data_IF_219300941634
#
_entry.id   IF_219300941634
#
_cell.length_a   1.000
_cell.length_b   1.000
_cell.length_c   1.000
_cell.angle_alpha   90.00
_cell.angle_beta   90.00
_cell.angle_gamma   90.00
#
_symmetry.space_group_name_H-M   'P 1'
#
loop_
_entity.id
_entity.type
_entity.pdbx_description
1 polymer ?
2 non-polymer ?
3 non-polymer ?
4 non-polymer ?
5 water ?
#
# COMPACT_ATOMS: atom_id res chain seq x y z
N UNK A 4 3.03 25.56 -33.12
CA UNK A 4 3.37 25.05 -31.75
C UNK A 4 3.09 26.17 -30.75
N UNK A 5 2.31 25.90 -29.72
CA UNK A 5 1.95 26.89 -28.67
C UNK A 5 2.26 26.29 -27.31
N UNK A 6 2.72 27.07 -26.32
CA UNK A 6 2.97 26.43 -25.01
C UNK A 6 1.65 26.36 -24.22
N UNK A 7 1.47 25.22 -23.55
CA UNK A 7 0.24 24.79 -22.83
C UNK A 7 0.56 24.73 -21.34
N UNK A 8 -0.35 25.22 -20.51
CA UNK A 8 -0.11 25.39 -19.05
C UNK A 8 -1.17 24.62 -18.27
N UNK A 9 -1.61 23.47 -18.80
CA UNK A 9 -2.72 22.71 -18.16
C UNK A 9 -2.22 22.00 -16.90
N UNK A 10 -3.09 21.91 -15.92
CA UNK A 10 -2.79 21.34 -14.60
C UNK A 10 -3.74 20.15 -14.47
N UNK A 11 -3.19 18.95 -14.29
CA UNK A 11 -4.00 17.71 -14.11
C UNK A 11 -4.98 17.97 -12.98
N UNK A 12 -6.27 17.64 -13.15
CA UNK A 12 -7.24 17.92 -12.09
C UNK A 12 -7.02 17.01 -10.87
N UNK A 13 -7.43 17.52 -9.70
CA UNK A 13 -7.37 16.81 -8.41
C UNK A 13 -7.93 15.41 -8.58
N UNK A 14 -9.04 15.30 -9.30
CA UNK A 14 -9.80 14.03 -9.49
C UNK A 14 -8.91 12.94 -10.09
N UNK A 15 -7.89 13.26 -10.90
CA UNK A 15 -6.94 12.24 -11.41
C UNK A 15 -6.35 11.44 -10.24
N UNK A 16 -6.14 12.10 -9.10
CA UNK A 16 -5.68 11.45 -7.85
C UNK A 16 -6.85 10.92 -7.02
N UNK A 17 -7.84 11.76 -6.69
CA UNK A 17 -8.87 11.46 -5.65
C UNK A 17 -10.03 10.62 -6.18
N UNK A 18 -10.33 10.65 -7.47
CA UNK A 18 -11.56 10.04 -8.06
C UNK A 18 -11.22 9.50 -9.45
N UNK A 19 -10.25 8.59 -9.56
CA UNK A 19 -9.80 8.15 -10.88
C UNK A 19 -10.88 7.48 -11.75
N UNK A 20 -11.72 6.62 -11.17
CA UNK A 20 -12.71 5.81 -11.92
C UNK A 20 -12.28 4.38 -12.18
N UNK A 21 -13.14 3.60 -12.85
CA UNK A 21 -12.92 2.15 -13.10
C UNK A 21 -11.68 1.96 -13.99
N UNK A 22 -11.56 2.67 -15.13
CA UNK A 22 -10.35 2.62 -16.02
C UNK A 22 -9.72 4.00 -16.16
N UNK A 23 -8.84 4.39 -15.23
CA UNK A 23 -8.03 5.61 -15.35
C UNK A 23 -6.75 5.46 -16.20
N UNK A 24 -6.50 4.25 -16.71
CA UNK A 24 -5.25 3.91 -17.44
C UNK A 24 -5.16 4.68 -18.76
N UNK A 25 -6.23 4.81 -19.57
CA UNK A 25 -6.19 5.57 -20.84
C UNK A 25 -5.79 7.05 -20.60
N UNK A 26 -6.34 7.65 -19.55
CA UNK A 26 -6.06 9.07 -19.18
C UNK A 26 -4.57 9.23 -18.82
N UNK A 27 -4.07 8.37 -17.96
CA UNK A 27 -2.65 8.38 -17.56
C UNK A 27 -1.79 8.24 -18.82
N UNK A 28 -2.16 7.32 -19.74
CA UNK A 28 -1.39 7.06 -20.98
C UNK A 28 -1.34 8.34 -21.83
N UNK A 29 -2.44 9.08 -21.91
CA UNK A 29 -2.54 10.29 -22.76
C UNK A 29 -1.61 11.35 -22.14
N UNK A 30 -1.64 11.51 -20.83
CA UNK A 30 -0.76 12.51 -20.16
C UNK A 30 0.71 12.10 -20.36
N UNK A 31 0.99 10.80 -20.13
CA UNK A 31 2.35 10.23 -20.19
C UNK A 31 2.92 10.36 -21.60
N UNK A 32 2.11 10.20 -22.66
CA UNK A 32 2.59 10.24 -24.07
C UNK A 32 3.09 11.66 -24.40
N UNK A 33 2.53 12.69 -23.76
CA UNK A 33 2.88 14.10 -23.98
C UNK A 33 4.12 14.48 -23.17
N UNK A 34 4.21 13.99 -21.94
CA UNK A 34 5.32 14.34 -21.03
C UNK A 34 5.34 13.43 -19.80
N UNK A 35 6.54 13.00 -19.33
CA UNK A 35 6.65 12.25 -18.08
C UNK A 35 6.28 13.05 -16.81
N UNK A 36 6.31 14.38 -16.85
CA UNK A 36 6.14 15.21 -15.63
C UNK A 36 5.17 16.35 -15.91
N UNK A 37 4.17 16.53 -15.04
CA UNK A 37 3.03 17.45 -15.28
C UNK A 37 2.67 18.17 -14.00
N UNK A 38 2.27 19.43 -14.11
CA UNK A 38 1.56 20.12 -13.00
C UNK A 38 0.31 19.29 -12.63
N UNK A 39 0.04 19.12 -11.34
CA UNK A 39 -1.19 18.44 -10.84
C UNK A 39 -1.73 19.24 -9.66
N UNK A 40 -3.06 19.30 -9.52
CA UNK A 40 -3.77 20.10 -8.49
C UNK A 40 -3.95 19.27 -7.22
N UNK A 41 -2.89 18.69 -6.67
CA UNK A 41 -2.98 17.85 -5.44
C UNK A 41 -1.88 18.25 -4.46
N UNK A 42 -2.18 18.62 -3.19
CA UNK A 42 -3.53 19.01 -2.78
C UNK A 42 -4.05 20.23 -3.54
N UNK A 43 -5.38 20.51 -3.55
CA UNK A 43 -5.90 21.68 -4.25
C UNK A 43 -5.20 23.01 -3.87
N UNK A 44 -4.82 23.76 -4.89
CA UNK A 44 -4.20 25.09 -4.74
C UNK A 44 -2.69 25.02 -4.60
N UNK A 45 -2.10 23.84 -4.51
CA UNK A 45 -0.66 23.70 -4.20
C UNK A 45 0.13 23.62 -5.50
N UNK A 46 1.36 24.10 -5.44
CA UNK A 46 2.39 23.83 -6.47
C UNK A 46 2.78 22.37 -6.29
N UNK A 47 2.49 21.57 -7.30
CA UNK A 47 2.62 20.11 -7.26
C UNK A 47 2.75 19.59 -8.68
N UNK A 48 3.48 18.50 -8.81
CA UNK A 48 3.77 17.79 -10.07
C UNK A 48 3.42 16.32 -9.92
N UNK A 49 2.95 15.70 -11.02
CA UNK A 49 2.80 14.24 -11.18
C UNK A 49 3.89 13.73 -12.12
N UNK A 50 4.45 12.60 -11.78
CA UNK A 50 5.47 11.93 -12.61
C UNK A 50 4.81 10.63 -13.09
N UNK A 51 4.76 10.43 -14.39
CA UNK A 51 3.95 9.35 -15.02
C UNK A 51 4.81 8.32 -15.76
N UNK A 52 5.98 8.70 -16.23
CA UNK A 52 6.83 7.77 -16.98
C UNK A 52 7.52 6.79 -16.06
N UNK A 53 7.61 5.52 -16.44
CA UNK A 53 8.31 4.50 -15.62
C UNK A 53 9.73 4.97 -15.26
N UNK A 54 10.58 5.30 -16.25
CA UNK A 54 12.02 5.55 -15.97
C UNK A 54 12.15 6.77 -15.04
N UNK A 55 11.37 7.83 -15.25
CA UNK A 55 11.43 9.06 -14.41
C UNK A 55 10.85 8.78 -13.01
N UNK A 56 9.83 7.94 -12.90
CA UNK A 56 9.33 7.51 -11.57
C UNK A 56 10.50 6.82 -10.87
N UNK A 57 11.18 5.89 -11.55
CA UNK A 57 12.31 5.14 -10.96
C UNK A 57 13.39 6.12 -10.47
N UNK A 58 13.80 7.08 -11.28
CA UNK A 58 14.76 8.11 -10.83
C UNK A 58 14.21 8.84 -9.60
N UNK A 59 12.97 9.33 -9.66
CA UNK A 59 12.45 10.22 -8.61
C UNK A 59 12.39 9.46 -7.28
N UNK A 60 12.00 8.20 -7.33
CA UNK A 60 11.85 7.30 -6.14
C UNK A 60 13.11 7.37 -5.30
N UNK A 61 14.28 7.47 -5.96
CA UNK A 61 15.61 7.47 -5.31
C UNK A 61 16.27 8.83 -5.21
N UNK A 62 15.68 9.90 -5.76
CA UNK A 62 16.33 11.24 -5.86
C UNK A 62 16.32 11.97 -4.51
N UNK A 63 17.49 12.19 -3.92
CA UNK A 63 17.59 12.79 -2.56
C UNK A 63 17.22 14.28 -2.59
N UNK A 64 17.02 14.92 -3.75
CA UNK A 64 16.51 16.31 -3.79
C UNK A 64 15.02 16.33 -3.46
N UNK A 65 14.34 15.19 -3.50
CA UNK A 65 12.94 15.08 -3.01
C UNK A 65 12.99 14.62 -1.56
N UNK A 66 12.52 15.43 -0.61
CA UNK A 66 12.47 15.08 0.83
C UNK A 66 11.15 14.39 1.20
N UNK A 67 11.19 13.43 2.12
CA UNK A 67 9.97 12.80 2.71
C UNK A 67 9.72 13.37 4.11
N UNK A 68 10.47 14.39 4.53
CA UNK A 68 10.36 14.98 5.88
C UNK A 68 9.34 16.12 5.84
N UNK A 69 8.36 16.05 6.73
CA UNK A 69 7.17 16.95 6.69
C UNK A 69 7.58 18.41 6.92
N UNK A 70 8.71 18.67 7.59
CA UNK A 70 9.26 20.04 7.87
C UNK A 70 9.68 20.73 6.57
N UNK A 71 9.84 20.00 5.48
CA UNK A 71 10.25 20.57 4.17
C UNK A 71 9.03 20.98 3.36
N UNK A 72 7.81 20.73 3.86
CA UNK A 72 6.56 21.25 3.25
C UNK A 72 6.51 22.75 3.51
N UNK A 73 5.85 23.52 2.61
CA UNK A 73 5.48 24.90 2.91
C UNK A 73 4.66 24.91 4.23
N UNK A 74 4.83 25.96 5.04
CA UNK A 74 4.37 26.08 6.44
C UNK A 74 2.89 25.74 6.56
N UNK A 75 2.06 26.27 5.67
CA UNK A 75 0.59 26.07 5.72
C UNK A 75 0.27 24.58 5.53
N UNK A 76 1.09 23.83 4.78
CA UNK A 76 0.86 22.36 4.55
C UNK A 76 1.48 21.56 5.70
N UNK A 77 2.70 21.94 6.11
CA UNK A 77 3.45 21.33 7.23
C UNK A 77 2.60 21.38 8.50
N UNK A 78 2.11 22.58 8.84
CA UNK A 78 1.34 22.84 10.09
C UNK A 78 0.08 21.97 10.08
N UNK A 79 -0.62 21.93 8.95
CA UNK A 79 -1.86 21.15 8.79
C UNK A 79 -1.56 19.65 8.92
N UNK A 80 -0.54 19.13 8.23
CA UNK A 80 -0.18 17.69 8.25
C UNK A 80 0.15 17.29 9.69
N UNK A 81 1.05 18.03 10.33
CA UNK A 81 1.51 17.68 11.71
C UNK A 81 0.36 17.72 12.72
N UNK A 82 -0.54 18.70 12.65
CA UNK A 82 -1.63 18.82 13.64
C UNK A 82 -2.58 17.63 13.52
N UNK A 83 -2.66 16.97 12.36
CA UNK A 83 -3.71 15.96 12.02
C UNK A 83 -3.20 14.52 12.13
N UNK A 84 -2.07 14.23 11.50
CA UNK A 84 -1.64 12.85 11.12
C UNK A 84 -0.37 12.43 11.86
N UNK A 85 -0.50 11.41 12.71
CA UNK A 85 0.66 10.76 13.39
C UNK A 85 1.51 10.01 12.37
N UNK A 86 0.95 9.72 11.19
CA UNK A 86 1.65 8.91 10.15
C UNK A 86 2.84 9.67 9.57
N UNK A 87 2.71 10.98 9.37
CA UNK A 87 3.68 11.71 8.50
C UNK A 87 4.91 12.19 9.29
N UNK A 88 4.99 11.94 10.61
CA UNK A 88 5.93 12.72 11.47
C UNK A 88 7.14 11.91 11.88
N UNK A 89 7.05 10.60 12.18
CA UNK A 89 8.22 9.93 12.79
C UNK A 89 8.39 8.47 12.47
N UNK A 90 8.62 8.14 11.20
CA UNK A 90 8.94 6.74 10.84
C UNK A 90 9.85 6.78 9.61
N UNK A 91 10.43 5.64 9.26
CA UNK A 91 11.36 5.54 8.11
C UNK A 91 10.67 5.94 6.80
N UNK A 92 9.35 5.74 6.70
CA UNK A 92 8.56 6.09 5.50
C UNK A 92 8.63 7.58 5.20
N UNK A 93 8.81 8.42 6.24
CA UNK A 93 8.75 9.91 6.13
C UNK A 93 10.04 10.52 6.71
N UNK A 94 11.17 9.92 6.29
CA UNK A 94 12.55 10.17 6.75
C UNK A 94 13.52 10.14 5.56
N UNK A 95 14.42 11.11 5.51
CA UNK A 95 15.56 11.20 4.56
C UNK A 95 16.79 10.64 5.29
N UNK A 96 17.86 10.35 4.54
CA UNK A 96 19.18 10.05 5.12
C UNK A 96 19.60 11.26 5.94
N UNK A 97 20.20 11.14 7.15
CA UNK A 97 20.49 9.86 7.81
C UNK A 97 19.39 9.38 8.77
N UNK A 98 18.34 10.15 9.03
CA UNK A 98 17.26 9.72 9.95
C UNK A 98 16.70 8.37 9.49
N UNK A 99 16.56 8.20 8.18
CA UNK A 99 15.99 6.96 7.59
C UNK A 99 16.71 5.74 8.15
N UNK A 100 18.06 5.69 8.10
CA UNK A 100 18.83 4.52 8.59
C UNK A 100 18.56 4.28 10.09
N UNK A 101 18.58 5.33 10.91
CA UNK A 101 18.34 5.21 12.37
C UNK A 101 16.94 4.60 12.58
N UNK A 102 15.93 5.12 11.89
CA UNK A 102 14.52 4.71 12.08
C UNK A 102 14.30 3.32 11.48
N UNK A 103 15.13 2.89 10.52
CA UNK A 103 14.93 1.58 9.85
C UNK A 103 15.62 0.45 10.62
N UNK A 104 16.75 0.75 11.25
CA UNK A 104 17.67 -0.27 11.82
C UNK A 104 16.96 -1.19 12.81
N UNK A 105 16.14 -0.72 13.78
CA UNK A 105 15.53 -1.66 14.72
C UNK A 105 14.58 -2.71 14.12
N UNK A 106 14.00 -2.47 12.92
CA UNK A 106 12.91 -3.33 12.35
C UNK A 106 13.41 -4.14 11.14
N UNK A 107 14.57 -3.85 10.54
CA UNK A 107 14.93 -4.40 9.21
C UNK A 107 15.09 -5.93 9.24
N UNK A 108 15.73 -6.49 10.28
CA UNK A 108 15.97 -7.95 10.45
C UNK A 108 14.65 -8.74 10.43
N UNK A 109 13.62 -8.25 11.12
CA UNK A 109 12.26 -8.88 11.21
C UNK A 109 11.66 -9.08 9.81
N UNK A 110 12.11 -8.33 8.79
CA UNK A 110 11.46 -8.36 7.45
C UNK A 110 12.32 -9.07 6.39
N UNK A 111 13.48 -9.62 6.76
CA UNK A 111 14.32 -10.37 5.77
C UNK A 111 13.56 -11.60 5.25
N UNK A 112 13.79 -11.95 3.96
CA UNK A 112 13.10 -13.06 3.31
C UNK A 112 13.12 -14.39 4.07
N UNK A 113 14.28 -14.85 4.53
CA UNK A 113 14.40 -16.19 5.15
C UNK A 113 13.67 -16.21 6.50
N UNK A 114 13.70 -15.07 7.23
CA UNK A 114 12.99 -14.83 8.50
C UNK A 114 11.48 -14.85 8.30
N UNK A 115 10.99 -14.01 7.38
CA UNK A 115 9.56 -13.91 7.00
C UNK A 115 9.11 -15.30 6.55
N UNK A 116 9.98 -16.05 5.87
CA UNK A 116 9.61 -17.37 5.32
C UNK A 116 9.19 -18.33 6.46
N UNK A 117 9.68 -18.13 7.68
CA UNK A 117 9.28 -19.00 8.82
C UNK A 117 7.83 -18.70 9.26
N UNK A 118 7.21 -17.61 8.80
CA UNK A 118 5.79 -17.32 9.21
C UNK A 118 4.82 -18.18 8.39
N UNK A 119 5.31 -18.87 7.35
CA UNK A 119 4.44 -19.64 6.42
C UNK A 119 3.43 -20.49 7.19
N UNK A 120 3.81 -21.39 8.12
CA UNK A 120 2.79 -22.21 8.81
C UNK A 120 1.69 -21.42 9.52
N UNK A 121 2.04 -20.37 10.27
CA UNK A 121 1.03 -19.54 10.99
C UNK A 121 0.16 -18.80 9.97
N UNK A 122 0.74 -18.23 8.91
CA UNK A 122 -0.06 -17.55 7.85
C UNK A 122 -1.08 -18.54 7.26
N UNK A 123 -0.64 -19.76 6.92
CA UNK A 123 -1.50 -20.86 6.39
C UNK A 123 -2.66 -21.13 7.35
N UNK A 124 -2.41 -21.25 8.65
CA UNK A 124 -3.47 -21.49 9.66
C UNK A 124 -4.44 -20.30 9.66
N UNK A 125 -3.94 -19.05 9.63
CA UNK A 125 -4.80 -17.83 9.65
C UNK A 125 -5.74 -17.86 8.45
N UNK A 126 -5.19 -18.18 7.27
CA UNK A 126 -5.91 -18.24 5.96
C UNK A 126 -6.98 -19.35 6.05
N UNK A 127 -6.60 -20.52 6.54
CA UNK A 127 -7.54 -21.67 6.67
C UNK A 127 -8.64 -21.30 7.68
N UNK A 128 -8.29 -20.65 8.79
CA UNK A 128 -9.25 -20.31 9.89
C UNK A 128 -10.30 -19.37 9.32
N UNK A 129 -9.88 -18.44 8.46
CA UNK A 129 -10.77 -17.43 7.82
C UNK A 129 -11.68 -18.13 6.80
N UNK A 130 -11.14 -18.98 5.94
CA UNK A 130 -11.93 -19.72 4.91
C UNK A 130 -12.97 -20.63 5.61
N UNK A 131 -12.59 -21.24 6.74
CA UNK A 131 -13.51 -22.04 7.60
C UNK A 131 -14.72 -21.21 8.03
N UNK A 132 -14.63 -19.87 8.11
CA UNK A 132 -15.78 -19.02 8.53
C UNK A 132 -16.69 -18.64 7.34
N UNK A 133 -16.31 -18.95 6.10
CA UNK A 133 -17.15 -18.63 4.91
C UNK A 133 -18.44 -19.46 4.98
N UNK A 134 -19.63 -18.94 4.57
CA UNK A 134 -20.82 -19.79 4.44
C UNK A 134 -20.65 -20.70 3.21
N UNK A 135 -20.73 -22.03 3.36
CA UNK A 135 -20.58 -22.90 2.16
C UNK A 135 -21.80 -22.71 1.27
N UNK A 136 -21.56 -22.63 -0.02
CA UNK A 136 -22.56 -22.24 -1.03
C UNK A 136 -23.27 -20.97 -0.60
N UNK A 137 -22.65 -20.07 0.16
CA UNK A 137 -23.21 -18.72 0.37
C UNK A 137 -22.49 -17.65 -0.43
N UNK A 138 -22.55 -16.44 0.12
CA UNK A 138 -22.17 -15.14 -0.49
C UNK A 138 -21.31 -14.43 0.55
N UNK A 139 -20.12 -13.93 0.17
CA UNK A 139 -19.26 -13.07 1.06
C UNK A 139 -18.91 -11.80 0.31
N UNK A 140 -18.56 -10.75 1.05
CA UNK A 140 -17.66 -9.68 0.55
C UNK A 140 -16.25 -10.16 0.82
N UNK A 141 -15.45 -10.42 -0.23
CA UNK A 141 -14.10 -10.98 0.00
C UNK A 141 -13.26 -10.01 0.84
N UNK A 142 -13.43 -8.70 0.70
CA UNK A 142 -12.66 -7.71 1.51
C UNK A 142 -12.91 -7.89 3.02
N UNK A 143 -14.16 -7.76 3.46
CA UNK A 143 -14.49 -7.80 4.91
C UNK A 143 -14.32 -9.21 5.47
N UNK A 144 -14.55 -10.27 4.68
CA UNK A 144 -14.50 -11.68 5.15
C UNK A 144 -13.07 -12.19 5.19
N UNK A 145 -12.19 -11.66 4.35
CA UNK A 145 -10.88 -12.31 4.10
C UNK A 145 -9.75 -11.32 3.83
N UNK A 146 -9.87 -10.46 2.81
CA UNK A 146 -8.70 -9.71 2.31
C UNK A 146 -8.18 -8.75 3.37
N UNK A 147 -9.07 -8.04 4.07
CA UNK A 147 -8.68 -7.15 5.21
C UNK A 147 -8.21 -7.96 6.42
N UNK A 148 -9.01 -8.88 7.00
CA UNK A 148 -8.60 -9.52 8.25
C UNK A 148 -7.39 -10.44 8.14
N UNK A 149 -7.16 -11.10 7.02
CA UNK A 149 -5.98 -11.98 6.91
C UNK A 149 -4.73 -11.20 7.23
N UNK A 150 -4.28 -10.20 6.43
CA UNK A 150 -3.01 -9.54 6.71
C UNK A 150 -2.99 -8.69 8.00
N UNK A 151 -4.16 -8.23 8.45
CA UNK A 151 -4.25 -7.53 9.75
C UNK A 151 -3.90 -8.53 10.85
N UNK A 152 -4.43 -9.74 10.78
CA UNK A 152 -4.13 -10.77 11.78
C UNK A 152 -2.62 -11.06 11.74
N UNK A 153 -2.06 -11.21 10.56
CA UNK A 153 -0.64 -11.60 10.40
C UNK A 153 0.23 -10.53 11.09
N UNK A 154 0.03 -9.25 10.76
CA UNK A 154 0.93 -8.17 11.30
C UNK A 154 0.64 -7.95 12.78
N UNK A 155 -0.62 -8.09 13.21
CA UNK A 155 -0.95 -8.10 14.66
C UNK A 155 -0.16 -9.18 15.40
N UNK A 156 -0.23 -10.44 14.97
CA UNK A 156 0.49 -11.54 15.66
C UNK A 156 1.99 -11.27 15.59
N UNK A 157 2.47 -10.75 14.47
CA UNK A 157 3.93 -10.58 14.27
C UNK A 157 4.43 -9.44 15.17
N UNK A 158 3.63 -8.39 15.39
CA UNK A 158 4.01 -7.33 16.34
C UNK A 158 3.82 -7.81 17.79
N UNK A 159 2.82 -8.67 18.03
CA UNK A 159 2.39 -9.07 19.40
C UNK A 159 1.35 -8.10 19.92
N UNK A 160 0.41 -7.75 19.05
CA UNK A 160 -0.78 -6.89 19.30
C UNK A 160 -2.00 -7.80 19.35
N UNK A 161 -2.94 -7.66 20.33
CA UNK A 161 -4.13 -8.52 20.38
C UNK A 161 -4.99 -8.53 19.09
N UNK A 162 -5.16 -9.69 18.49
CA UNK A 162 -6.02 -9.87 17.28
C UNK A 162 -7.45 -9.38 17.61
N UNK A 163 -7.88 -9.53 18.85
CA UNK A 163 -9.25 -9.20 19.28
C UNK A 163 -9.58 -7.73 18.93
N UNK A 164 -8.61 -6.83 18.83
CA UNK A 164 -8.92 -5.38 18.68
C UNK A 164 -8.97 -4.99 17.20
N UNK A 165 -9.12 -5.98 16.31
CA UNK A 165 -9.31 -5.85 14.85
C UNK A 165 -10.07 -4.59 14.40
N UNK A 166 -11.33 -4.33 14.82
CA UNK A 166 -12.11 -3.27 14.22
C UNK A 166 -11.51 -1.89 14.57
N UNK A 167 -10.80 -1.78 15.69
CA UNK A 167 -10.15 -0.50 16.06
C UNK A 167 -9.02 -0.27 15.05
N UNK A 168 -8.19 -1.27 14.83
CA UNK A 168 -7.07 -1.21 13.86
C UNK A 168 -7.61 -0.93 12.46
N UNK A 169 -8.66 -1.62 12.00
CA UNK A 169 -9.26 -1.38 10.64
C UNK A 169 -9.66 0.11 10.51
N UNK A 170 -10.37 0.67 11.49
CA UNK A 170 -10.88 2.07 11.43
C UNK A 170 -9.67 3.03 11.48
N UNK A 171 -8.76 2.84 12.43
CA UNK A 171 -7.63 3.80 12.60
C UNK A 171 -6.77 3.80 11.34
N UNK A 172 -6.55 2.61 10.78
CA UNK A 172 -5.72 2.43 9.57
C UNK A 172 -6.35 3.14 8.38
N UNK A 173 -7.66 2.96 8.19
CA UNK A 173 -8.37 3.53 7.03
C UNK A 173 -8.24 5.07 7.15
N UNK A 174 -8.58 5.61 8.33
CA UNK A 174 -8.60 7.08 8.54
C UNK A 174 -7.16 7.62 8.39
N UNK A 175 -6.18 7.01 9.07
CA UNK A 175 -4.83 7.60 9.12
C UNK A 175 -4.03 7.33 7.83
N UNK A 176 -4.57 6.55 6.90
CA UNK A 176 -3.97 6.34 5.57
C UNK A 176 -4.37 7.53 4.68
N UNK A 177 -5.37 8.31 5.08
CA UNK A 177 -5.92 9.40 4.23
C UNK A 177 -4.93 10.58 4.27
N UNK A 178 -4.99 11.43 3.27
CA UNK A 178 -4.07 12.60 3.13
C UNK A 178 -4.56 13.65 4.11
N UNK A 179 -3.73 14.08 5.09
CA UNK A 179 -4.18 15.09 6.05
C UNK A 179 -4.39 16.47 5.38
N UNK A 180 -3.90 16.68 4.16
CA UNK A 180 -4.07 17.94 3.40
C UNK A 180 -5.39 17.95 2.63
N UNK A 181 -6.10 16.83 2.53
CA UNK A 181 -7.33 16.78 1.70
C UNK A 181 -8.49 16.24 2.54
N UNK A 182 -8.23 15.39 3.54
CA UNK A 182 -9.28 14.65 4.29
C UNK A 182 -9.74 15.45 5.52
N UNK A 183 -10.94 15.16 6.02
CA UNK A 183 -11.48 15.78 7.26
C UNK A 183 -10.43 15.71 8.39
N UNK A 184 -9.99 16.88 8.84
CA UNK A 184 -8.98 17.17 9.89
C UNK A 184 -9.36 16.59 11.27
N UNK A 185 -10.62 16.78 11.70
CA UNK A 185 -11.12 16.38 13.04
C UNK A 185 -11.04 14.85 13.17
N UNK A 186 -11.46 14.15 12.13
CA UNK A 186 -11.42 12.67 12.04
C UNK A 186 -9.99 12.18 12.28
N UNK A 187 -8.99 12.78 11.62
CA UNK A 187 -7.60 12.27 11.68
C UNK A 187 -7.02 12.55 13.06
N UNK A 188 -7.22 13.74 13.58
CA UNK A 188 -6.79 14.10 14.96
C UNK A 188 -7.35 13.08 15.96
N UNK A 189 -8.64 12.76 15.90
CA UNK A 189 -9.29 11.79 16.83
C UNK A 189 -8.64 10.41 16.65
N UNK A 190 -8.45 9.93 15.41
CA UNK A 190 -7.76 8.65 15.12
C UNK A 190 -6.33 8.70 15.68
N UNK A 191 -5.59 9.79 15.46
CA UNK A 191 -4.21 9.95 16.00
C UNK A 191 -4.20 9.81 17.53
N UNK A 192 -5.18 10.40 18.20
CA UNK A 192 -5.23 10.45 19.69
C UNK A 192 -5.68 9.08 20.21
N UNK A 193 -6.63 8.44 19.55
CA UNK A 193 -7.14 7.12 19.99
C UNK A 193 -6.04 6.08 19.80
N UNK A 194 -5.34 6.11 18.66
CA UNK A 194 -4.19 5.20 18.40
C UNK A 194 -3.12 5.43 19.46
N UNK A 195 -2.77 6.70 19.72
CA UNK A 195 -1.74 7.05 20.73
C UNK A 195 -2.08 6.40 22.09
N UNK A 196 -3.30 6.60 22.58
CA UNK A 196 -3.75 6.16 23.94
C UNK A 196 -3.69 4.64 24.03
N UNK A 197 -4.19 3.96 23.00
CA UNK A 197 -4.19 2.48 22.94
C UNK A 197 -2.76 1.96 23.05
N UNK A 198 -1.86 2.51 22.22
CA UNK A 198 -0.49 1.96 22.10
C UNK A 198 0.38 2.41 23.29
N UNK A 199 0.15 3.60 23.85
CA UNK A 199 0.79 4.03 25.12
C UNK A 199 0.56 2.96 26.19
N UNK A 200 -0.69 2.56 26.38
CA UNK A 200 -1.08 1.54 27.38
C UNK A 200 -0.52 0.16 27.02
N UNK A 201 -0.59 -0.26 25.76
CA UNK A 201 -0.11 -1.62 25.35
C UNK A 201 1.39 -1.70 25.58
N UNK A 202 2.12 -0.66 25.18
CA UNK A 202 3.60 -0.63 25.31
C UNK A 202 3.96 -0.73 26.80
N UNK A 203 3.27 0.02 27.66
CA UNK A 203 3.56 0.06 29.12
C UNK A 203 3.41 -1.35 29.67
N UNK A 204 2.38 -2.09 29.22
CA UNK A 204 2.16 -3.49 29.64
C UNK A 204 3.31 -4.36 29.11
N UNK A 205 3.59 -4.27 27.81
CA UNK A 205 4.55 -5.17 27.12
C UNK A 205 5.96 -4.95 27.65
N UNK A 206 6.29 -3.71 28.02
CA UNK A 206 7.62 -3.32 28.57
C UNK A 206 7.93 -4.19 29.82
N UNK A 207 6.95 -4.35 30.71
CA UNK A 207 7.10 -5.01 32.03
C UNK A 207 7.41 -6.50 31.88
N UNK A 208 7.25 -7.07 30.69
CA UNK A 208 7.77 -8.43 30.38
C UNK A 208 7.92 -8.55 28.87
N UNK A 209 9.03 -8.03 28.34
CA UNK A 209 9.42 -8.08 26.90
C UNK A 209 9.27 -9.53 26.45
N UNK A 210 8.81 -9.80 25.22
CA UNK A 210 8.20 -11.13 24.88
C UNK A 210 8.99 -11.92 23.83
N UNK A 211 9.86 -11.24 23.07
CA UNK A 211 10.56 -11.74 21.84
C UNK A 211 9.60 -11.65 20.64
N UNK A 212 9.21 -10.42 20.31
CA UNK A 212 8.50 -10.05 19.06
C UNK A 212 9.10 -8.76 18.49
N UNK A 213 8.41 -8.16 17.54
CA UNK A 213 8.87 -6.92 16.86
C UNK A 213 8.56 -5.75 17.80
N UNK A 214 7.41 -5.79 18.46
CA UNK A 214 6.96 -4.73 19.39
C UNK A 214 7.99 -4.60 20.51
N UNK A 215 8.58 -5.73 20.93
CA UNK A 215 9.61 -5.77 22.00
C UNK A 215 10.90 -5.14 21.48
N UNK A 216 11.30 -5.47 20.24
CA UNK A 216 12.44 -4.83 19.55
C UNK A 216 12.18 -3.32 19.45
N UNK A 217 10.96 -2.90 19.09
CA UNK A 217 10.61 -1.45 18.96
C UNK A 217 10.67 -0.79 20.36
N UNK A 218 10.14 -1.44 21.39
CA UNK A 218 10.17 -0.89 22.78
C UNK A 218 11.63 -0.73 23.23
N UNK A 219 12.48 -1.73 22.98
CA UNK A 219 13.93 -1.70 23.27
C UNK A 219 14.56 -0.46 22.62
N UNK A 220 14.28 -0.21 21.35
CA UNK A 220 14.88 0.95 20.63
C UNK A 220 14.43 2.22 21.33
N UNK A 221 13.14 2.29 21.68
CA UNK A 221 12.61 3.46 22.40
C UNK A 221 13.39 3.65 23.70
N UNK A 222 13.53 2.58 24.49
CA UNK A 222 14.14 2.62 25.83
C UNK A 222 15.64 2.97 25.70
N UNK A 223 16.28 2.64 24.58
CA UNK A 223 17.73 2.92 24.34
C UNK A 223 17.95 4.31 23.72
N UNK A 224 16.89 5.06 23.40
CA UNK A 224 17.04 6.37 22.76
C UNK A 224 17.22 6.28 21.24
N UNK A 225 17.00 5.13 20.61
CA UNK A 225 17.03 5.05 19.13
C UNK A 225 15.73 5.63 18.56
N UNK A 226 14.60 5.49 19.27
CA UNK A 226 13.30 6.08 18.90
C UNK A 226 12.84 7.01 20.01
N UNK A 227 12.24 8.12 19.64
CA UNK A 227 11.41 8.94 20.56
C UNK A 227 10.08 8.21 20.76
N UNK A 228 9.29 8.67 21.72
CA UNK A 228 7.91 8.17 21.95
C UNK A 228 7.12 8.32 20.63
N UNK A 229 7.16 9.50 20.02
CA UNK A 229 6.43 9.82 18.75
C UNK A 229 6.89 8.83 17.66
N UNK A 230 8.19 8.56 17.57
CA UNK A 230 8.76 7.68 16.51
C UNK A 230 8.34 6.24 16.74
N UNK A 231 8.29 5.76 17.99
CA UNK A 231 7.72 4.42 18.31
C UNK A 231 6.26 4.38 17.83
N UNK A 232 5.44 5.39 18.16
CA UNK A 232 3.97 5.42 17.83
C UNK A 232 3.78 5.56 16.31
N UNK A 233 4.50 6.47 15.66
CA UNK A 233 4.41 6.65 14.20
C UNK A 233 4.89 5.39 13.45
N UNK A 234 5.93 4.73 13.94
CA UNK A 234 6.47 3.49 13.32
C UNK A 234 5.43 2.37 13.42
N UNK A 235 4.87 2.14 14.61
CA UNK A 235 3.79 1.14 14.78
C UNK A 235 2.67 1.44 13.80
N UNK A 236 2.28 2.71 13.63
CA UNK A 236 1.14 3.08 12.76
C UNK A 236 1.47 2.72 11.30
N UNK A 237 2.63 3.09 10.78
CA UNK A 237 3.04 2.69 9.40
C UNK A 237 2.96 1.16 9.24
N UNK A 238 3.63 0.41 10.12
CA UNK A 238 3.67 -1.08 10.04
C UNK A 238 2.23 -1.62 9.98
N UNK A 239 1.33 -1.08 10.80
CA UNK A 239 -0.07 -1.60 10.82
C UNK A 239 -0.72 -1.24 9.47
N UNK A 240 -0.66 0.02 9.05
CA UNK A 240 -1.34 0.45 7.79
C UNK A 240 -0.74 -0.32 6.61
N UNK A 241 0.56 -0.16 6.37
CA UNK A 241 1.26 -0.74 5.20
C UNK A 241 1.20 -2.26 5.29
N UNK A 242 1.21 -2.79 6.50
CA UNK A 242 1.03 -4.22 6.80
C UNK A 242 -0.26 -4.82 6.25
N UNK A 243 -1.40 -4.13 6.23
CA UNK A 243 -2.63 -4.83 5.83
C UNK A 243 -3.35 -4.18 4.65
N UNK A 244 -3.36 -2.85 4.50
CA UNK A 244 -4.13 -2.20 3.40
C UNK A 244 -3.64 -2.71 2.04
N UNK A 245 -2.31 -2.75 1.85
CA UNK A 245 -1.64 -3.17 0.60
C UNK A 245 -1.93 -4.64 0.30
N UNK A 246 -1.76 -5.54 1.27
CA UNK A 246 -2.02 -6.98 1.06
C UNK A 246 -3.53 -7.15 0.81
N UNK A 247 -4.36 -6.44 1.57
CA UNK A 247 -5.83 -6.51 1.37
C UNK A 247 -6.16 -6.18 -0.09
N UNK A 248 -5.59 -5.11 -0.63
CA UNK A 248 -5.94 -4.64 -2.01
C UNK A 248 -5.30 -5.55 -3.04
N UNK A 249 -4.20 -6.18 -2.71
CA UNK A 249 -3.55 -7.15 -3.61
C UNK A 249 -4.48 -8.35 -3.78
N UNK A 250 -5.05 -8.84 -2.68
CA UNK A 250 -6.00 -9.99 -2.74
C UNK A 250 -7.29 -9.55 -3.44
N UNK A 251 -7.86 -8.40 -3.07
CA UNK A 251 -9.09 -7.90 -3.72
C UNK A 251 -8.89 -7.61 -5.20
N UNK A 252 -7.91 -6.79 -5.55
CA UNK A 252 -7.64 -6.40 -6.96
C UNK A 252 -7.36 -7.69 -7.75
N UNK A 253 -6.57 -8.58 -7.14
CA UNK A 253 -6.08 -9.79 -7.81
C UNK A 253 -7.20 -10.76 -8.11
N UNK A 254 -8.11 -10.93 -7.16
CA UNK A 254 -9.28 -11.83 -7.30
C UNK A 254 -10.20 -11.28 -8.39
N UNK A 255 -10.50 -9.98 -8.37
CA UNK A 255 -11.32 -9.33 -9.41
C UNK A 255 -10.70 -9.53 -10.80
N UNK A 256 -9.37 -9.35 -10.90
CA UNK A 256 -8.61 -9.44 -12.19
C UNK A 256 -8.67 -10.89 -12.70
N UNK A 257 -8.52 -11.86 -11.80
CA UNK A 257 -8.58 -13.30 -12.18
C UNK A 257 -9.98 -13.67 -12.64
N UNK A 258 -11.01 -13.18 -11.97
CA UNK A 258 -12.41 -13.44 -12.37
C UNK A 258 -12.70 -12.74 -13.70
N UNK A 259 -12.10 -11.58 -13.94
CA UNK A 259 -12.22 -10.85 -15.22
C UNK A 259 -11.45 -11.57 -16.33
N UNK A 260 -10.47 -12.40 -15.98
CA UNK A 260 -9.61 -13.18 -16.92
C UNK A 260 -9.73 -14.67 -16.61
N UNK A 261 -10.91 -15.27 -16.82
CA UNK A 261 -11.21 -16.61 -16.30
C UNK A 261 -10.33 -17.74 -16.83
N UNK A 262 -9.84 -17.63 -18.07
CA UNK A 262 -8.95 -18.65 -18.67
C UNK A 262 -7.62 -18.66 -17.90
N UNK A 263 -7.13 -17.49 -17.49
CA UNK A 263 -5.87 -17.40 -16.73
C UNK A 263 -6.09 -17.93 -15.30
N UNK A 264 -7.26 -17.73 -14.73
CA UNK A 264 -7.63 -18.33 -13.43
C UNK A 264 -7.61 -19.87 -13.56
N UNK A 265 -8.14 -20.41 -14.66
CA UNK A 265 -8.13 -21.87 -14.93
C UNK A 265 -6.68 -22.32 -15.03
N UNK A 266 -5.81 -21.53 -15.66
CA UNK A 266 -4.37 -21.85 -15.76
C UNK A 266 -3.77 -21.98 -14.35
N UNK A 267 -4.12 -21.06 -13.45
CA UNK A 267 -3.57 -21.01 -12.05
C UNK A 267 -4.09 -22.23 -11.28
N UNK A 268 -5.33 -22.62 -11.52
CA UNK A 268 -5.95 -23.82 -10.89
C UNK A 268 -5.17 -25.07 -11.29
N UNK A 269 -4.85 -25.22 -12.57
CA UNK A 269 -4.16 -26.38 -13.17
C UNK A 269 -2.69 -26.40 -12.74
N UNK A 270 -2.06 -25.21 -12.61
CA UNK A 270 -0.61 -25.12 -12.33
C UNK A 270 -0.36 -24.08 -11.23
N UNK A 271 -0.55 -24.47 -9.94
CA UNK A 271 -0.43 -23.55 -8.80
C UNK A 271 0.92 -22.83 -8.69
N UNK A 272 1.99 -23.43 -9.26
CA UNK A 272 3.37 -22.90 -9.26
C UNK A 272 3.43 -21.53 -9.95
N UNK A 273 2.53 -21.26 -10.89
CA UNK A 273 2.40 -19.96 -11.63
C UNK A 273 1.87 -18.83 -10.72
N UNK A 274 1.46 -19.13 -9.48
CA UNK A 274 0.75 -18.10 -8.65
C UNK A 274 1.69 -16.94 -8.28
N UNK A 275 2.94 -17.17 -7.83
CA UNK A 275 3.88 -16.06 -7.64
C UNK A 275 4.06 -15.14 -8.87
N UNK A 276 4.14 -15.72 -10.08
CA UNK A 276 4.15 -14.98 -11.36
C UNK A 276 2.86 -14.15 -11.49
N UNK A 277 1.69 -14.70 -11.17
CA UNK A 277 0.39 -14.00 -11.26
C UNK A 277 0.34 -12.81 -10.30
N UNK A 278 0.95 -12.98 -9.13
CA UNK A 278 1.02 -11.95 -8.06
C UNK A 278 1.81 -10.75 -8.61
N UNK A 279 2.95 -11.00 -9.26
CA UNK A 279 3.78 -9.93 -9.86
C UNK A 279 2.96 -9.18 -10.91
N UNK A 280 2.15 -9.88 -11.71
CA UNK A 280 1.35 -9.26 -12.79
C UNK A 280 0.19 -8.48 -12.16
N UNK A 281 -0.40 -8.99 -11.08
CA UNK A 281 -1.40 -8.22 -10.29
C UNK A 281 -0.74 -6.93 -9.80
N UNK A 282 0.47 -7.00 -9.28
CA UNK A 282 1.12 -5.79 -8.70
C UNK A 282 1.47 -4.78 -9.80
N UNK A 283 1.82 -5.24 -11.01
CA UNK A 283 2.15 -4.31 -12.12
C UNK A 283 0.87 -3.61 -12.56
N UNK A 284 -0.19 -4.39 -12.78
CA UNK A 284 -1.41 -4.02 -13.51
C UNK A 284 -2.37 -3.22 -12.62
N UNK A 285 -2.54 -3.60 -11.35
CA UNK A 285 -3.37 -2.86 -10.37
C UNK A 285 -2.72 -2.94 -8.98
N UNK A 286 -1.53 -2.37 -8.87
CA UNK A 286 -0.72 -2.29 -7.64
C UNK A 286 -1.52 -1.58 -6.56
N UNK A 287 -1.51 -2.14 -5.35
CA UNK A 287 -2.21 -1.63 -4.15
C UNK A 287 -1.87 -0.17 -3.86
N UNK A 288 -0.63 0.26 -4.16
CA UNK A 288 -0.23 1.68 -4.06
C UNK A 288 -0.20 2.27 -5.46
N UNK A 289 -1.19 3.10 -5.77
CA UNK A 289 -1.28 3.76 -7.09
C UNK A 289 -0.27 4.90 -7.14
N UNK A 290 0.06 5.50 -6.00
CA UNK A 290 0.99 6.64 -5.86
C UNK A 290 2.02 6.30 -4.78
N UNK A 291 3.27 6.72 -4.98
CA UNK A 291 4.30 6.71 -3.91
C UNK A 291 3.90 7.76 -2.86
N UNK A 292 4.47 7.68 -1.66
CA UNK A 292 4.12 8.59 -0.53
C UNK A 292 4.84 9.93 -0.64
N UNK A 293 4.54 10.81 0.33
CA UNK A 293 4.91 12.23 0.39
C UNK A 293 6.33 12.46 -0.09
N UNK A 294 6.50 13.31 -1.07
CA UNK A 294 7.80 13.87 -1.52
C UNK A 294 7.61 15.33 -1.86
N UNK A 295 8.58 16.15 -1.46
CA UNK A 295 8.61 17.60 -1.73
C UNK A 295 10.03 17.97 -2.19
N UNK A 296 10.13 18.87 -3.17
CA UNK A 296 11.41 19.47 -3.59
C UNK A 296 12.04 20.21 -2.38
N UNK A 297 13.20 19.75 -1.93
CA UNK A 297 14.04 20.37 -0.87
C UNK A 297 14.76 21.60 -1.43
N UNK A 298 14.81 21.75 -2.76
CA UNK A 298 15.55 22.81 -3.48
C UNK A 298 14.91 22.96 -4.87
N UNK A 299 15.12 24.11 -5.50
CA UNK A 299 14.75 24.29 -6.94
C UNK A 299 15.43 23.13 -7.66
N UNK A 300 14.72 22.43 -8.53
CA UNK A 300 15.30 21.26 -9.17
C UNK A 300 14.67 21.11 -10.54
N UNK A 301 15.36 20.40 -11.39
CA UNK A 301 14.83 20.01 -12.69
C UNK A 301 14.85 18.49 -12.69
N UNK A 302 13.74 17.94 -13.19
CA UNK A 302 13.50 16.50 -13.38
C UNK A 302 12.94 16.29 -14.78
N UNK A 303 13.69 15.61 -15.66
CA UNK A 303 13.25 15.28 -17.04
C UNK A 303 12.81 16.57 -17.75
N UNK A 304 13.56 17.67 -17.58
CA UNK A 304 13.38 18.92 -18.34
C UNK A 304 12.38 19.87 -17.71
N UNK A 305 11.69 19.50 -16.63
CA UNK A 305 10.68 20.42 -16.03
C UNK A 305 11.23 20.98 -14.70
N UNK A 306 11.22 22.31 -14.57
CA UNK A 306 11.71 23.01 -13.36
C UNK A 306 10.64 22.92 -12.29
N UNK A 307 11.02 22.33 -11.16
CA UNK A 307 10.17 22.16 -9.95
C UNK A 307 10.71 23.09 -8.87
N UNK A 308 9.98 24.14 -8.47
CA UNK A 308 10.45 25.02 -7.41
C UNK A 308 10.48 24.31 -6.03
N UNK A 309 11.37 24.79 -5.17
CA UNK A 309 11.51 24.35 -3.76
C UNK A 309 10.13 24.41 -3.12
N UNK A 310 9.79 23.38 -2.35
CA UNK A 310 8.50 23.30 -1.62
C UNK A 310 7.39 22.65 -2.43
N UNK A 311 7.59 22.36 -3.71
CA UNK A 311 6.53 21.74 -4.57
C UNK A 311 6.32 20.29 -4.16
N UNK A 312 5.08 19.81 -4.11
CA UNK A 312 4.80 18.35 -3.98
C UNK A 312 5.23 17.65 -5.26
N UNK A 313 5.82 16.47 -5.12
CA UNK A 313 6.07 15.57 -6.27
C UNK A 313 5.42 14.20 -5.99
N UNK A 314 4.39 13.90 -6.78
CA UNK A 314 3.54 12.69 -6.69
C UNK A 314 3.96 11.72 -7.79
N UNK A 315 4.47 10.56 -7.40
CA UNK A 315 4.93 9.54 -8.35
C UNK A 315 3.81 8.52 -8.62
N UNK A 316 3.39 8.41 -9.87
CA UNK A 316 2.32 7.47 -10.25
C UNK A 316 2.92 6.09 -10.53
N UNK A 317 2.88 5.21 -9.52
CA UNK A 317 3.30 3.80 -9.68
C UNK A 317 2.34 3.11 -10.66
N UNK A 318 1.06 3.49 -10.65
CA UNK A 318 0.01 2.98 -11.58
C UNK A 318 0.43 3.27 -13.02
N UNK A 319 0.79 4.52 -13.32
CA UNK A 319 1.19 4.93 -14.70
C UNK A 319 2.49 4.21 -15.08
N UNK A 320 3.43 4.09 -14.15
CA UNK A 320 4.72 3.41 -14.40
C UNK A 320 4.46 1.97 -14.82
N UNK A 321 3.48 1.29 -14.19
CA UNK A 321 3.09 -0.10 -14.48
C UNK A 321 2.60 -0.30 -15.92
N UNK A 322 2.18 0.75 -16.62
CA UNK A 322 1.60 0.57 -17.98
C UNK A 322 2.48 1.24 -19.04
N UNK A 323 3.74 1.56 -18.74
CA UNK A 323 4.65 2.29 -19.68
C UNK A 323 5.03 1.37 -20.86
N UNK A 324 4.64 1.68 -22.11
CA UNK A 324 5.00 0.84 -23.26
C UNK A 324 6.49 0.84 -23.63
N UNK A 325 7.28 1.80 -23.14
CA UNK A 325 8.77 1.75 -23.20
C UNK A 325 9.28 0.56 -22.39
N UNK A 326 8.55 0.08 -21.38
CA UNK A 326 9.06 -0.98 -20.46
C UNK A 326 8.38 -2.30 -20.75
N UNK A 327 7.07 -2.29 -21.01
CA UNK A 327 6.25 -3.51 -21.15
C UNK A 327 5.65 -3.59 -22.56
N UNK A 328 5.81 -4.73 -23.22
CA UNK A 328 5.02 -5.11 -24.43
C UNK A 328 3.56 -5.29 -24.02
N UNK A 329 2.66 -4.73 -24.82
CA UNK A 329 1.19 -4.87 -24.62
C UNK A 329 0.89 -4.51 -23.16
N UNK A 330 1.23 -3.30 -22.72
CA UNK A 330 1.12 -2.96 -21.30
C UNK A 330 -0.29 -3.09 -20.69
N UNK A 331 -1.35 -2.92 -21.49
CA UNK A 331 -2.75 -2.99 -20.97
C UNK A 331 -3.27 -4.42 -21.04
N UNK A 332 -2.46 -5.38 -21.50
CA UNK A 332 -2.79 -6.80 -21.41
C UNK A 332 -2.36 -7.38 -20.07
N UNK A 333 -3.29 -7.98 -19.36
CA UNK A 333 -3.05 -8.72 -18.10
C UNK A 333 -2.63 -10.15 -18.47
N UNK A 334 -1.39 -10.54 -18.16
CA UNK A 334 -0.83 -11.86 -18.56
C UNK A 334 -0.03 -12.40 -17.37
N UNK A 335 -0.58 -13.41 -16.67
CA UNK A 335 0.05 -13.98 -15.44
C UNK A 335 1.39 -14.66 -15.74
N UNK A 336 1.71 -14.91 -17.02
CA UNK A 336 2.98 -15.59 -17.44
C UNK A 336 4.05 -14.54 -17.83
N UNK A 337 3.73 -13.25 -17.80
CA UNK A 337 4.71 -12.15 -18.12
C UNK A 337 6.00 -12.37 -17.33
N UNK A 338 7.16 -12.53 -17.97
CA UNK A 338 8.44 -12.87 -17.29
C UNK A 338 9.66 -12.49 -18.12
N UNK A 339 10.68 -11.83 -17.52
CA UNK A 339 10.55 -11.25 -16.19
C UNK A 339 9.65 -10.00 -16.26
N UNK A 340 9.18 -9.63 -15.09
CA UNK A 340 8.11 -8.65 -14.84
C UNK A 340 8.65 -7.78 -13.70
N UNK A 341 9.68 -6.97 -13.99
CA UNK A 341 10.20 -5.91 -13.10
C UNK A 341 9.20 -4.75 -13.09
N UNK A 342 8.81 -4.29 -11.88
CA UNK A 342 7.84 -3.20 -11.71
C UNK A 342 8.26 -2.33 -10.51
N UNK A 343 7.60 -1.17 -10.37
CA UNK A 343 7.90 -0.15 -9.33
C UNK A 343 6.78 -0.16 -8.27
N UNK A 344 6.00 -1.24 -8.17
CA UNK A 344 4.82 -1.27 -7.30
C UNK A 344 5.21 -1.47 -5.82
N UNK A 345 6.47 -1.81 -5.53
CA UNK A 345 7.05 -1.82 -4.17
C UNK A 345 8.03 -0.64 -4.01
N UNK A 346 8.06 0.25 -4.98
CA UNK A 346 8.97 1.40 -4.96
C UNK A 346 10.34 0.96 -5.45
N UNK A 347 11.38 1.70 -5.06
CA UNK A 347 12.76 1.57 -5.60
C UNK A 347 13.70 2.47 -4.79
N UNK A 348 14.92 2.00 -4.56
CA UNK A 348 15.95 2.80 -3.88
C UNK A 348 15.80 2.68 -2.38
N UNK A 349 16.22 3.72 -1.62
CA UNK A 349 16.28 3.63 -0.17
C UNK A 349 14.94 3.30 0.52
N UNK A 350 13.80 3.72 -0.06
CA UNK A 350 12.47 3.49 0.57
C UNK A 350 11.81 2.25 -0.04
N UNK A 351 12.54 1.42 -0.77
CA UNK A 351 11.99 0.16 -1.29
C UNK A 351 11.28 -0.56 -0.14
N UNK A 352 10.07 -1.02 -0.41
CA UNK A 352 9.19 -1.70 0.58
C UNK A 352 9.96 -2.76 1.41
N UNK A 353 10.04 -2.57 2.72
CA UNK A 353 10.64 -3.58 3.64
C UNK A 353 9.73 -4.81 3.76
N UNK A 354 8.44 -4.62 3.46
CA UNK A 354 7.39 -5.63 3.57
C UNK A 354 7.31 -6.58 2.38
N UNK A 355 8.08 -6.39 1.31
CA UNK A 355 7.80 -7.03 0.00
C UNK A 355 7.85 -8.56 0.14
N UNK A 356 8.85 -9.14 0.82
CA UNK A 356 8.91 -10.59 1.00
C UNK A 356 7.64 -11.09 1.70
N UNK A 357 7.21 -10.34 2.72
CA UNK A 357 6.07 -10.71 3.59
C UNK A 357 4.76 -10.56 2.80
N UNK A 358 4.63 -9.51 2.00
CA UNK A 358 3.48 -9.30 1.10
C UNK A 358 3.40 -10.37 0.04
N UNK A 359 4.54 -10.70 -0.59
CA UNK A 359 4.63 -11.75 -1.63
C UNK A 359 4.26 -13.10 -1.03
N UNK A 360 4.76 -13.44 0.16
CA UNK A 360 4.45 -14.72 0.86
C UNK A 360 2.95 -14.85 1.17
N UNK A 361 2.36 -13.79 1.76
CA UNK A 361 0.90 -13.73 2.04
C UNK A 361 0.09 -13.87 0.76
N UNK A 362 0.50 -13.21 -0.34
CA UNK A 362 -0.17 -13.35 -1.64
C UNK A 362 -0.16 -14.80 -2.13
N UNK A 363 0.99 -15.46 -2.10
CA UNK A 363 1.10 -16.88 -2.57
C UNK A 363 0.17 -17.78 -1.72
N UNK A 364 0.21 -17.66 -0.38
CA UNK A 364 -0.55 -18.56 0.54
C UNK A 364 -2.04 -18.26 0.35
N UNK A 365 -2.41 -16.97 0.26
CA UNK A 365 -3.82 -16.53 0.08
C UNK A 365 -4.41 -17.12 -1.20
N UNK A 366 -3.83 -16.84 -2.36
CA UNK A 366 -4.35 -17.31 -3.67
C UNK A 366 -4.23 -18.84 -3.77
N UNK A 367 -3.14 -19.48 -3.33
CA UNK A 367 -2.99 -20.95 -3.39
C UNK A 367 -4.19 -21.55 -2.65
N UNK A 368 -4.46 -21.03 -1.45
CA UNK A 368 -5.44 -21.65 -0.55
C UNK A 368 -6.86 -21.38 -1.04
N UNK A 369 -7.16 -20.15 -1.48
CA UNK A 369 -8.48 -19.82 -2.07
C UNK A 369 -8.75 -20.72 -3.28
N UNK A 370 -7.80 -20.84 -4.21
CA UNK A 370 -8.03 -21.65 -5.43
C UNK A 370 -8.20 -23.13 -5.06
N UNK A 371 -7.40 -23.66 -4.14
CA UNK A 371 -7.51 -25.09 -3.74
C UNK A 371 -8.82 -25.35 -2.99
N UNK A 372 -9.19 -24.51 -2.02
CA UNK A 372 -10.31 -24.84 -1.10
C UNK A 372 -11.65 -24.45 -1.72
N UNK A 373 -11.68 -23.45 -2.60
CA UNK A 373 -12.92 -23.01 -3.30
C UNK A 373 -12.75 -23.26 -4.80
N UNK A 374 -12.98 -24.52 -5.23
CA UNK A 374 -12.68 -24.93 -6.60
C UNK A 374 -13.48 -24.18 -7.67
N UNK A 375 -14.58 -23.55 -7.30
CA UNK A 375 -15.24 -22.67 -8.27
C UNK A 375 -16.01 -21.56 -7.59
N UNK A 376 -15.30 -20.55 -7.11
CA UNK A 376 -15.87 -19.28 -6.64
C UNK A 376 -16.10 -18.38 -7.86
N UNK A 377 -17.06 -17.48 -7.77
CA UNK A 377 -17.43 -16.58 -8.89
C UNK A 377 -17.99 -15.27 -8.32
N UNK A 378 -18.03 -14.23 -9.15
CA UNK A 378 -18.61 -12.93 -8.77
C UNK A 378 -20.06 -13.19 -8.43
N UNK A 379 -20.58 -12.50 -7.41
CA UNK A 379 -21.99 -12.61 -6.95
C UNK A 379 -22.83 -11.50 -7.56
N UNK A 380 -22.22 -10.57 -8.32
CA UNK A 380 -22.87 -9.40 -8.94
C UNK A 380 -22.37 -9.33 -10.38
N UNK A 381 -23.10 -8.65 -11.30
CA UNK A 381 -22.59 -8.37 -12.63
C UNK A 381 -21.27 -7.60 -12.52
N UNK A 382 -20.26 -7.81 -13.38
CA UNK A 382 -18.96 -7.17 -13.22
C UNK A 382 -19.03 -5.63 -13.18
N UNK A 383 -20.00 -5.04 -13.90
CA UNK A 383 -20.18 -3.57 -13.94
C UNK A 383 -20.61 -3.04 -12.55
N UNK A 384 -21.11 -3.88 -11.64
CA UNK A 384 -21.47 -3.43 -10.27
C UNK A 384 -20.24 -3.38 -9.33
N UNK A 385 -19.08 -3.86 -9.77
CA UNK A 385 -17.86 -3.89 -8.92
C UNK A 385 -17.26 -2.48 -8.94
N UNK A 386 -17.15 -1.81 -7.79
CA UNK A 386 -16.74 -0.38 -7.74
C UNK A 386 -15.32 -0.24 -7.19
N UNK A 387 -14.50 0.61 -7.82
CA UNK A 387 -13.19 1.02 -7.29
C UNK A 387 -13.40 2.12 -6.26
N UNK A 388 -12.68 2.06 -5.14
CA UNK A 388 -12.78 3.06 -4.04
C UNK A 388 -12.05 4.33 -4.47
N UNK A 389 -12.68 5.48 -4.28
CA UNK A 389 -12.10 6.85 -4.46
C UNK A 389 -11.85 7.45 -3.08
N UNK A 390 -10.62 7.80 -2.74
CA UNK A 390 -10.30 8.50 -1.47
C UNK A 390 -8.96 9.22 -1.65
N UNK A 391 -8.48 9.88 -0.60
CA UNK A 391 -7.30 10.76 -0.66
C UNK A 391 -6.05 9.94 -0.35
N UNK A 392 -6.19 8.64 -0.05
CA UNK A 392 -5.07 7.74 0.28
C UNK A 392 -4.25 7.39 -0.98
N UNK A 393 -3.13 6.70 -0.79
CA UNK A 393 -2.28 6.25 -1.92
C UNK A 393 -2.89 5.02 -2.60
N UNK A 394 -3.98 4.48 -2.06
CA UNK A 394 -4.56 3.14 -2.44
C UNK A 394 -5.13 3.10 -3.87
N UNK A 395 -5.05 1.92 -4.45
CA UNK A 395 -5.90 1.47 -5.60
C UNK A 395 -6.57 0.19 -5.12
N UNK A 396 -7.87 0.25 -4.84
CA UNK A 396 -8.60 -0.88 -4.22
C UNK A 396 -10.08 -0.76 -4.46
N UNK A 397 -10.79 -1.85 -4.16
CA UNK A 397 -12.24 -2.00 -4.42
C UNK A 397 -13.00 -1.49 -3.19
N UNK A 398 -14.24 -1.09 -3.39
CA UNK A 398 -15.20 -0.81 -2.30
C UNK A 398 -15.62 -2.13 -1.64
N UNK A 399 -15.74 -3.19 -2.42
CA UNK A 399 -16.28 -4.50 -2.01
C UNK A 399 -16.08 -5.48 -3.16
N UNK A 400 -16.07 -6.77 -2.86
CA UNK A 400 -16.00 -7.82 -3.91
C UNK A 400 -16.95 -8.93 -3.53
N UNK A 401 -18.22 -8.84 -3.96
CA UNK A 401 -19.19 -9.89 -3.68
C UNK A 401 -18.80 -11.18 -4.43
N UNK A 402 -18.68 -12.26 -3.67
CA UNK A 402 -18.25 -13.60 -4.15
C UNK A 402 -19.30 -14.66 -3.74
N UNK A 403 -19.70 -15.50 -4.70
CA UNK A 403 -20.35 -16.79 -4.42
C UNK A 403 -19.24 -17.80 -4.13
N UNK A 404 -19.22 -18.34 -2.93
CA UNK A 404 -18.11 -19.20 -2.42
C UNK A 404 -18.06 -20.53 -3.20
N UNK A 405 -19.22 -21.07 -3.54
CA UNK A 405 -19.40 -22.43 -4.08
C UNK A 405 -19.03 -23.44 -3.02
N UNK A 406 -18.56 -24.62 -3.46
CA UNK A 406 -18.16 -25.74 -2.59
C UNK A 406 -16.93 -25.31 -1.81
N UNK A 407 -16.81 -25.73 -0.55
CA UNK A 407 -15.62 -25.39 0.28
C UNK A 407 -14.98 -26.69 0.78
N UNK A 408 -13.74 -26.98 0.33
CA UNK A 408 -13.04 -28.22 0.77
C UNK A 408 -12.36 -27.94 2.10
N UNK A 409 -12.04 -28.99 2.90
CA UNK A 409 -11.40 -28.79 4.20
C UNK A 409 -9.93 -28.37 4.00
N UNK A 410 -9.33 -27.76 5.02
CA UNK A 410 -7.93 -27.25 5.00
C UNK A 410 -6.93 -28.37 4.67
#
# INVERSE_FOLDING_TARGET
MHHHHHHTDVIPTEFFTEPGSNPHATAAEYRSKCPVHRINVPPGADAYAVLGNKVVEEALGDSRLSKQVENLPARYRDKAVASSLLVVGNLGFADAPKHTRLKKPISRAFLPATVAQLRPRIQDIVDDLIDTFPENGEIDLLSSFALPMPLTVICEYLGIPVADRPLFLEWSYILSQDPLQHDEAELKAASEEFTDYFTKLVAERRTDLRDDLLSEIIRARDAGVYSETELLSTLLLLIIAGHKTVANMIGNGTALLLRHPQQLEMLRATPELIPSAIEEILRYEGSAAWASLRVAAEDMQLAGVDIPKGSFVHLSLSSAGRDPDVYDDPDGFDVTRSPNRHLSFGHGPHFCIGAPLGRLQGEIAFSTLLRRLPRFELAVPPEEVAWLSDSSLSRGLEALPIRVGERLPR
#
